data_IF_718251348176
#
_entry.id   IF_718251348176
#
_cell.length_a   1.000
_cell.length_b   1.000
_cell.length_c   1.000
_cell.angle_alpha   90.00
_cell.angle_beta   90.00
_cell.angle_gamma   90.00
#
_symmetry.space_group_name_H-M   'P 1'
#
loop_
_entity.id
_entity.type
_entity.pdbx_description
1 polymer ?
#
# COMPACT_ATOMS: atom_id res chain seq x y z
N UNK A 1 0.93 24.02 8.35
CA UNK A 1 1.75 24.01 8.29
C UNK A 1 2.12 23.05 7.79
N UNK A 2 1.82 23.23 7.21
CA UNK A 2 1.78 22.73 5.94
C UNK A 2 2.29 21.98 5.90
N UNK A 3 3.31 21.89 5.54
CA UNK A 3 3.39 20.94 4.66
C UNK A 3 3.56 19.92 4.80
N UNK A 4 2.67 19.54 4.37
CA UNK A 4 2.07 18.76 4.70
C UNK A 4 2.80 17.25 4.58
N UNK A 5 3.31 17.28 3.06
CA UNK A 5 4.17 16.07 2.39
C UNK A 5 5.62 16.00 3.20
N UNK A 6 6.06 14.91 3.86
CA UNK A 6 7.59 15.14 3.91
C UNK A 6 8.22 14.18 2.83
N UNK A 7 8.77 14.23 2.31
CA UNK A 7 9.99 13.50 1.07
C UNK A 7 11.47 13.47 1.49
N UNK A 8 11.26 12.18 1.57
CA UNK A 8 13.01 11.95 1.63
C UNK A 8 13.17 11.84 0.51
N UNK A 9 14.28 12.15 0.05
CA UNK A 9 14.98 12.71 -0.89
C UNK A 9 16.71 11.91 -0.93
N UNK A 10 17.04 11.37 0.31
CA UNK A 10 18.61 10.74 -0.24
C UNK A 10 18.42 9.55 -0.45
N UNK A 11 19.26 8.69 -1.08
CA UNK A 11 18.70 7.19 -1.39
C UNK A 11 19.94 6.72 -0.45
N UNK A 12 20.36 6.98 0.60
CA UNK A 12 21.00 6.49 1.56
C UNK A 12 20.33 5.57 2.12
N UNK A 13 19.55 5.51 2.66
CA UNK A 13 18.29 4.72 3.72
C UNK A 13 17.52 4.11 3.08
N UNK A 14 17.61 3.71 1.57
CA UNK A 14 16.81 2.91 0.79
C UNK A 14 17.35 1.92 -0.11
N UNK A 15 16.31 0.86 0.37
CA UNK A 15 16.88 -0.51 -0.31
C UNK A 15 16.67 -0.12 -1.44
N UNK A 16 17.49 -0.65 -2.46
CA UNK A 16 17.90 -0.95 -4.02
C UNK A 16 16.99 -1.30 -4.77
N UNK A 17 16.23 -2.16 -3.90
CA UNK A 17 14.82 -2.69 -4.24
C UNK A 17 13.74 -1.51 -4.44
N UNK A 18 13.50 -0.82 -3.19
CA UNK A 18 12.64 0.17 -3.46
C UNK A 18 13.31 1.77 -4.39
N UNK A 19 14.22 1.75 -4.49
CA UNK A 19 15.37 2.57 -5.54
C UNK A 19 14.45 2.01 -6.90
N UNK A 20 14.70 0.37 -7.28
CA UNK A 20 14.36 0.00 -8.78
C UNK A 20 12.59 0.77 -8.61
N UNK A 21 11.56 0.53 -7.77
CA UNK A 21 10.82 1.06 -8.22
C UNK A 21 10.35 2.19 -7.78
N UNK A 22 10.53 3.00 -7.16
CA UNK A 22 10.38 4.40 -7.30
C UNK A 22 10.86 5.03 -8.83
N UNK A 23 12.14 4.09 -9.16
CA UNK A 23 12.14 4.53 -11.01
C UNK A 23 11.47 4.23 -11.80
N UNK A 24 11.15 2.85 -11.86
CA UNK A 24 9.72 2.46 -12.25
C UNK A 24 8.44 3.37 -12.82
N UNK A 25 7.99 4.07 -10.94
CA UNK A 25 6.82 4.36 -10.86
C UNK A 25 6.84 5.84 -11.55
N UNK A 26 8.34 6.60 -11.34
CA UNK A 26 8.83 7.70 -12.16
C UNK A 26 8.32 7.67 -13.44
N UNK A 27 8.88 6.65 -14.19
CA UNK A 27 9.06 6.29 -15.60
C UNK A 27 7.92 5.69 -16.45
N UNK A 28 6.75 5.19 -15.68
CA UNK A 28 5.58 4.69 -16.02
C UNK A 28 4.83 5.43 -16.98
N UNK A 29 4.36 5.10 -18.42
CA UNK A 29 4.11 5.85 -19.25
C UNK A 29 2.70 6.12 -18.89
N UNK A 30 1.97 5.45 -18.28
CA UNK A 30 0.16 5.77 -18.50
C UNK A 30 -0.33 6.12 -16.78
N UNK A 31 0.74 6.56 -15.78
CA UNK A 31 0.16 6.68 -13.87
C UNK A 31 -0.14 8.18 -14.01
N UNK A 32 -1.29 8.00 -13.44
CA UNK A 32 -1.34 10.08 -13.34
C UNK A 32 -0.66 10.32 -12.03
N UNK A 33 -0.35 11.75 -12.09
CA UNK A 33 0.68 12.28 -10.91
C UNK A 33 -0.18 11.74 -9.82
N UNK A 34 -1.37 11.44 -9.39
CA UNK A 34 -2.02 10.77 -8.46
C UNK A 34 -1.55 9.56 -8.22
N UNK A 35 -1.44 8.79 -8.57
CA UNK A 35 -1.02 7.38 -8.77
C UNK A 35 0.00 7.08 -8.72
N UNK A 36 0.88 7.89 -8.99
CA UNK A 36 2.00 8.07 -8.72
C UNK A 36 2.50 8.46 -7.27
N UNK A 37 1.91 9.27 -6.49
CA UNK A 37 2.20 9.87 -5.14
C UNK A 37 1.50 8.64 -4.22
N UNK A 38 0.42 7.81 -4.43
CA UNK A 38 0.28 7.07 -4.02
C UNK A 38 1.13 5.56 -3.78
N UNK A 39 1.86 5.57 -4.96
CA UNK A 39 2.70 4.62 -5.03
C UNK A 39 3.98 4.34 -3.74
N UNK A 40 4.28 5.94 -4.27
CA UNK A 40 5.45 6.38 -3.42
C UNK A 40 5.72 6.83 -2.15
N UNK A 41 4.15 6.69 -1.75
CA UNK A 41 3.57 6.90 -0.45
C UNK A 41 3.68 5.65 -0.06
N UNK A 42 3.04 4.48 -0.48
CA UNK A 42 3.12 3.41 -0.12
C UNK A 42 4.32 2.60 0.30
N UNK A 43 5.31 2.80 -0.86
CA UNK A 43 6.31 2.03 -0.10
C UNK A 43 6.78 3.11 1.21
N UNK A 44 6.54 3.67 1.32
CA UNK A 44 6.92 4.23 2.99
C UNK A 44 6.22 3.00 4.22
N UNK A 45 5.07 2.86 3.84
CA UNK A 45 4.90 1.46 5.09
C UNK A 45 5.95 -0.18 5.09
N UNK A 46 6.20 -0.02 5.87
CA UNK A 46 7.17 -1.03 6.21
C UNK A 46 6.58 -2.79 6.42
N UNK A 47 7.33 -3.38 5.97
CA UNK A 47 6.64 -4.81 6.40
C UNK A 47 6.53 -4.84 7.89
N UNK A 48 5.58 -5.82 7.80
CA UNK A 48 5.44 -6.41 9.18
C UNK A 48 4.37 -5.00 9.71
N UNK A 49 3.80 -4.30 8.99
CA UNK A 49 3.17 -2.97 9.49
C UNK A 49 1.77 -2.58 8.39
N UNK A 50 0.83 -2.40 8.63
CA UNK A 50 -0.39 -2.34 7.86
C UNK A 50 -1.02 -0.74 7.81
N UNK A 51 -1.84 -0.18 7.14
CA UNK A 51 -2.43 1.34 7.01
C UNK A 51 -3.72 0.60 6.76
N UNK A 52 -4.16 1.79 6.26
CA UNK A 52 -5.96 1.93 6.02
C UNK A 52 -6.17 2.60 4.97
N UNK A 53 -6.57 2.29 3.85
CA UNK A 53 -7.48 3.44 2.68
C UNK A 53 -7.47 4.60 3.10
N UNK A 54 -8.62 4.82 4.42
CA UNK A 54 -8.86 6.20 4.91
C UNK A 54 -7.43 6.91 5.62
N UNK A 55 -6.36 6.42 6.46
CA UNK A 55 -5.27 6.98 7.04
C UNK A 55 -4.25 7.54 5.60
N UNK A 56 -4.37 7.10 4.24
CA UNK A 56 -3.64 6.91 3.38
C UNK A 56 -4.23 8.21 2.29
N UNK A 57 -5.65 8.34 2.48
CA UNK A 57 -6.54 9.40 1.48
C UNK A 57 -6.07 10.38 2.52
N UNK A 58 -5.98 10.72 3.92
CA UNK A 58 -6.09 11.79 4.95
C UNK A 58 -4.55 12.49 4.53
N UNK A 59 -3.83 11.43 4.98
CA UNK A 59 -1.96 11.90 4.13
C UNK A 59 -2.23 12.59 2.61
N UNK A 60 -2.75 11.81 2.11
CA UNK A 60 -2.73 12.37 0.18
C UNK A 60 -3.44 13.60 0.05
N UNK A 61 -4.87 13.77 1.07
CA UNK A 61 -5.85 14.41 1.01
C UNK A 61 -6.52 14.65 -0.23
N UNK A 62 -6.91 13.29 -0.06
CA UNK A 62 -7.68 12.51 -1.02
C UNK A 62 -9.09 11.88 -0.24
N UNK A 63 -9.62 10.92 -1.02
CA UNK A 63 -10.69 10.19 -0.44
C UNK A 63 -10.04 8.28 -0.58
N UNK A 64 -10.54 7.86 0.64
CA UNK A 64 -10.49 6.33 0.53
C UNK A 64 -10.46 5.67 -0.97
N UNK A 65 -12.09 6.35 -1.60
CA UNK A 65 -12.17 5.97 -2.69
C UNK A 65 -11.11 5.73 -3.99
N UNK A 66 -10.14 6.81 -4.05
CA UNK A 66 -9.21 7.25 -5.10
C UNK A 66 -8.12 6.34 -4.87
N UNK A 67 -7.81 6.05 -3.84
CA UNK A 67 -6.58 5.57 -2.77
C UNK A 67 -7.28 4.13 -2.89
N UNK A 68 -8.18 3.51 -2.83
CA UNK A 68 -9.19 2.29 -3.24
C UNK A 68 -8.43 1.58 -4.74
N UNK A 69 -8.75 2.88 -5.69
CA UNK A 69 -9.01 2.79 -7.18
C UNK A 69 -7.41 2.39 -7.33
N UNK A 70 -6.34 3.58 -6.91
CA UNK A 70 -5.21 3.38 -7.40
C UNK A 70 -4.36 1.77 -6.73
N UNK A 71 -4.80 1.52 -5.60
CA UNK A 71 -4.48 0.16 -5.02
C UNK A 71 -4.78 -1.02 -5.99
N UNK A 72 -6.20 -1.11 -6.89
CA UNK A 72 -6.41 -2.08 -7.54
C UNK A 72 -5.89 -2.21 -8.91
N UNK A 73 -5.35 -1.43 -8.97
CA UNK A 73 -4.56 -0.90 -10.66
C UNK A 73 -3.37 -0.60 -10.16
N UNK A 74 -2.91 -1.36 -9.35
CA UNK A 74 -1.14 -1.19 -9.03
C UNK A 74 -0.29 -2.42 -9.60
N UNK A 75 -0.12 -1.71 -10.68
CA UNK A 75 1.26 -2.86 -11.43
C UNK A 75 2.22 -3.44 -11.14
N UNK A 76 2.36 -2.91 -9.77
CA UNK A 76 3.97 -3.25 -9.08
C UNK A 76 3.47 -4.20 -8.15
N UNK A 77 2.77 -4.90 -7.74
CA UNK A 77 2.65 -5.78 -6.54
C UNK A 77 2.94 -6.90 -7.14
N UNK A 78 3.95 -7.15 -5.81
CA UNK A 78 3.69 -6.72 -4.23
C UNK A 78 4.32 -6.07 -4.19
N UNK A 79 5.64 -5.95 -4.99
CA UNK A 79 6.61 -4.97 -4.13
C UNK A 79 6.83 -3.42 -4.12
N UNK A 80 5.54 -2.85 -4.45
CA UNK A 80 4.64 -1.81 -4.07
C UNK A 80 3.88 -2.50 -3.49
N UNK A 81 3.96 -2.20 -1.85
CA UNK A 81 2.61 -3.35 -1.06
C UNK A 81 1.39 -2.69 -0.67
N UNK A 82 0.49 -3.30 -2.01
CA UNK A 82 -0.59 -2.72 -2.00
C UNK A 82 -1.66 -3.35 -0.43
N UNK A 83 -1.08 -4.51 -0.46
CA UNK A 83 -1.44 -5.24 0.59
C UNK A 83 -1.28 -5.64 1.83
N UNK A 84 -0.52 -4.53 2.14
CA UNK A 84 -0.61 -3.52 3.36
C UNK A 84 -1.40 -2.56 3.60
N UNK A 85 -2.16 -2.71 2.66
CA UNK A 85 -3.54 -1.23 2.95
C UNK A 85 -4.72 -2.23 3.32
N UNK A 86 -5.37 -2.20 4.89
CA UNK A 86 -6.61 -2.70 5.14
C UNK A 86 -7.88 -1.16 5.01
N UNK A 87 -9.22 -2.07 5.21
CA UNK A 87 -10.15 -1.37 5.41
C UNK A 87 -10.57 -0.44 6.87
N UNK A 88 -11.24 0.86 6.89
CA UNK A 88 -10.71 1.50 8.14
C UNK A 88 -11.19 0.28 9.37
N UNK A 89 -12.29 -0.69 9.25
CA UNK A 89 -12.17 -1.73 10.43
C UNK A 89 -11.40 -2.04 10.88
N UNK A 90 -10.27 -2.34 9.67
CA UNK A 90 -8.96 -3.41 10.21
C UNK A 90 -8.82 -4.49 9.58
N UNK A 91 -10.51 -4.74 8.62
CA UNK A 91 -10.46 -5.92 8.32
C UNK A 91 -9.85 -6.08 6.61
N UNK A 92 -9.77 -7.37 6.11
CA UNK A 92 -8.74 -6.98 4.81
C UNK A 92 -9.15 -6.62 3.94
N UNK A 93 -10.53 -5.46 3.46
CA UNK A 93 -11.05 -5.34 2.31
C UNK A 93 -10.68 -5.79 1.01
N UNK A 94 -10.52 -5.38 0.02
CA UNK A 94 -10.01 -5.76 -1.46
C UNK A 94 -8.39 -5.80 -1.86
N UNK A 95 -8.29 -6.80 -2.31
CA UNK A 95 -6.56 -6.93 -3.05
C UNK A 95 -6.74 -7.14 -4.61
N UNK A 96 -6.07 -6.46 -5.66
CA UNK A 96 -6.48 -6.73 -6.82
C UNK A 96 -7.62 -6.61 -7.42
N UNK A 97 -8.47 -5.84 -7.03
CA UNK A 97 -9.74 -5.34 -6.91
C UNK A 97 -10.41 -6.56 -6.76
N UNK A 98 -10.37 -7.49 -5.93
CA UNK A 98 -11.56 -8.31 -5.58
C UNK A 98 -11.91 -8.04 -4.13
N UNK A 99 -12.95 -8.00 -3.72
CA UNK A 99 -14.06 -7.44 -2.88
C UNK A 99 -14.39 -8.36 -2.09
N UNK A 100 -14.92 -9.57 -2.59
CA UNK A 100 -14.83 -10.93 -2.15
C UNK A 100 -14.50 -12.17 -2.67
N UNK A 101 -14.72 -13.24 -1.90
CA UNK A 101 -14.06 -14.35 -2.08
C UNK A 101 -14.37 -14.88 -3.47
N UNK A 102 -13.88 -15.31 -4.14
CA UNK A 102 -14.11 -15.86 -5.38
C UNK A 102 -14.51 -17.23 -5.11
N UNK A 103 -15.48 -18.12 -6.01
CA UNK A 103 -15.70 -19.34 -6.18
C UNK A 103 -15.22 -20.25 -6.94
N UNK A 104 -14.36 -19.32 -7.73
CA UNK A 104 -14.09 -19.80 -8.97
C UNK A 104 -12.66 -19.70 -9.35
N UNK A 105 -11.61 -19.10 -8.18
CA UNK A 105 -10.25 -19.31 -8.52
C UNK A 105 -9.82 -20.30 -7.49
N UNK A 106 -8.98 -21.21 -7.90
CA UNK A 106 -8.49 -22.39 -7.78
C UNK A 106 -7.43 -21.87 -7.43
N UNK A 107 -6.78 -22.63 -6.02
CA UNK A 107 -5.51 -22.16 -5.17
C UNK A 107 -6.10 -20.82 -4.50
N UNK A 108 -7.66 -20.30 -4.13
CA UNK A 108 -7.67 -19.39 -3.31
C UNK A 108 -7.75 -18.54 -4.07
N UNK A 109 -8.37 -16.87 -3.67
CA UNK A 109 -8.44 -15.56 -4.13
C UNK A 109 -7.59 -14.35 -3.76
N UNK A 110 -7.37 -13.52 -3.97
CA UNK A 110 -6.74 -12.38 -4.22
C UNK A 110 -6.60 -11.84 -2.62
N UNK A 111 -7.96 -12.00 -1.74
CA UNK A 111 -8.08 -11.55 -0.49
C UNK A 111 -6.74 -12.79 -0.09
N UNK A 112 -6.96 -14.25 -0.11
CA UNK A 112 -6.00 -15.00 0.47
C UNK A 112 -4.76 -14.57 0.50
N UNK A 113 -4.59 -14.36 -0.54
CA UNK A 113 -3.09 -14.02 -1.21
C UNK A 113 -2.48 -12.58 -0.13
N UNK A 114 -3.60 -11.81 0.02
CA UNK A 114 -3.05 -10.79 0.76
C UNK A 114 -3.05 -11.06 2.27
N UNK A 115 -3.80 -11.90 3.13
CA UNK A 115 -3.55 -12.73 4.50
C UNK A 115 -2.47 -13.32 4.61
N UNK A 116 -2.14 -14.03 3.36
CA UNK A 116 -0.79 -15.22 3.53
C UNK A 116 0.20 -13.80 3.49
N UNK A 117 0.35 -12.92 2.60
CA UNK A 117 1.36 -12.03 2.69
C UNK A 117 1.72 -11.22 3.58
N UNK A 118 0.58 -11.06 4.57
CA UNK A 118 0.71 -10.15 6.05
C UNK A 118 0.91 -10.96 6.61
N UNK A 119 0.63 -12.23 7.02
CA UNK A 119 0.88 -13.28 7.75
C UNK A 119 2.43 -13.75 7.85
N UNK A 120 3.08 -13.51 6.58
CA UNK A 120 4.89 -13.90 6.36
C UNK A 120 5.44 -12.74 6.70
N UNK A 121 4.64 -11.73 6.79
CA UNK A 121 5.40 -10.06 7.44
C UNK A 121 5.64 -10.27 8.56
N UNK A 122 4.81 -10.83 9.77
CA UNK A 122 4.07 -11.40 11.02
C UNK A 122 3.09 -10.04 11.68
N UNK A 123 1.89 -9.98 10.64
CA UNK A 123 0.88 -9.27 10.82
C UNK A 123 -0.26 -10.31 11.55
N UNK A 124 -1.05 -10.59 12.90
CA UNK A 124 -1.88 -11.50 13.04
C UNK A 124 -3.48 -10.69 12.96
N UNK A 125 -4.07 -11.47 12.41
CA UNK A 125 -5.79 -10.91 12.81
C UNK A 125 -6.46 -12.00 13.92
N UNK A 126 -7.16 -11.33 14.91
CA UNK A 126 -7.94 -11.89 15.73
C UNK A 126 -9.16 -13.02 14.70
N UNK A 127 -9.95 -13.51 15.43
CA UNK A 127 -10.55 -14.24 15.52
C UNK A 127 -11.86 -13.83 14.79
N UNK A 128 -12.24 -12.10 14.81
CA UNK A 128 -13.49 -11.10 13.97
C UNK A 128 -12.64 -10.59 12.78
N UNK A 129 -11.53 -11.07 12.59
CA UNK A 129 -11.03 -11.02 11.13
C UNK A 129 -10.41 -9.35 10.97
N UNK A 130 -10.02 -9.27 12.38
CA UNK A 130 -9.14 -7.37 12.37
C UNK A 130 -7.46 -7.65 12.86
N UNK A 131 -7.00 -6.61 12.32
CA UNK A 131 -5.58 -6.74 12.20
C UNK A 131 -5.06 -6.06 13.82
N UNK A 132 -4.05 -6.85 14.35
CA UNK A 132 -3.63 -6.24 15.43
C UNK A 132 -2.66 -5.14 14.98
N UNK A 133 -1.99 -4.70 16.29
CA UNK A 133 -1.10 -3.37 16.88
C UNK A 133 -1.70 -2.33 16.17
N UNK A 134 -1.24 -1.37 15.40
CA UNK A 134 -1.25 -0.23 14.70
C UNK A 134 -1.45 0.37 14.02
N UNK A 135 -2.49 0.77 13.75
CA UNK A 135 -2.33 1.26 11.49
C UNK A 135 -1.32 2.58 11.50
N UNK A 136 -0.25 2.05 10.69
CA UNK A 136 0.96 3.04 10.11
C UNK A 136 0.34 4.35 9.61
N UNK A 137 0.42 5.77 10.68
CA UNK A 137 0.26 6.96 9.64
C UNK A 137 1.82 7.53 9.22
N UNK A 138 2.75 7.42 9.42
CA UNK A 138 4.09 8.20 9.32
C UNK A 138 4.73 8.04 8.20
N UNK A 139 3.09 7.83 7.00
CA UNK A 139 3.83 8.21 5.40
C UNK A 139 4.97 8.73 4.86
N UNK A 140 5.66 8.88 4.14
CA UNK A 140 6.96 9.48 3.59
C UNK A 140 6.25 9.16 2.06
N UNK A 141 6.23 10.29 1.14
CA UNK A 141 6.00 10.43 -0.29
C UNK A 141 7.80 10.19 -0.27
N UNK A 142 8.30 8.92 -0.64
CA UNK A 142 9.39 8.53 -1.27
C UNK A 142 9.67 8.93 -2.57
N UNK A 143 11.13 9.80 -3.09
CA UNK A 143 11.45 9.96 -4.18
C UNK A 143 13.10 9.88 -4.07
N UNK A 144 13.57 9.64 -5.63
CA UNK A 144 15.47 9.66 -5.47
C UNK A 144 15.57 11.09 -5.31
N UNK A 145 16.81 11.12 -5.03
CA UNK A 145 17.45 12.11 -5.57
C UNK A 145 18.57 11.99 -6.63
N UNK A 146 18.95 13.20 -7.53
CA UNK A 146 19.32 13.11 -8.67
C UNK A 146 20.58 13.38 -8.26
#
# INVERSE_FOLDING_TARGET
>A
MPATTTTITTTQTLSPTTQKFLRRISLHPTLTPFRRRVYRTLLSVPEGRWTTYAAMAAHLKSSARAVGNAMRTNPFAPEVPCHRVLAADRTLGGYKGEWRVSKHKAGGSFREEKKIRLAEEGVKFDVTGKAGGQCFTDFVELSLTK
#
